data_IF_200328248679
#
_entry.id   IF_200328248679
#
_cell.length_a   1.000
_cell.length_b   1.000
_cell.length_c   1.000
_cell.angle_alpha   90.00
_cell.angle_beta   90.00
_cell.angle_gamma   90.00
#
_symmetry.space_group_name_H-M   'P 1'
#
loop_
_entity.id
_entity.type
_entity.pdbx_description
1 polymer ?
#
# COMPACT_ATOMS: atom_id res chain seq x y z
N UNK A 1 -12.00 -10.65 -17.83
CA UNK A 1 -11.21 -10.66 -15.89
C UNK A 1 -12.31 -9.94 -15.29
N UNK A 2 -12.08 -11.15 -14.09
CA UNK A 2 -12.62 -11.52 -12.91
C UNK A 2 -12.34 -9.84 -12.17
N UNK A 3 -12.85 -8.76 -12.12
CA UNK A 3 -12.82 -7.88 -11.66
C UNK A 3 -13.63 -7.99 -10.21
N UNK A 4 -12.37 -7.79 -9.46
CA UNK A 4 -12.80 -7.89 -7.20
C UNK A 4 -12.67 -6.23 -7.23
N UNK A 5 -13.76 -6.08 -6.03
CA UNK A 5 -13.92 -4.88 -5.25
C UNK A 5 -13.49 -5.50 -3.92
N UNK A 6 -12.41 -4.18 -3.37
CA UNK A 6 -12.09 -4.16 -1.83
C UNK A 6 -13.41 -3.91 -0.86
N UNK A 7 -13.53 -4.69 0.03
CA UNK A 7 -14.30 -3.57 1.06
C UNK A 7 -13.21 -3.53 2.29
N UNK A 8 -14.30 -2.20 2.98
CA UNK A 8 -13.36 -2.50 4.27
C UNK A 8 -14.56 -2.24 5.32
N UNK A 9 -14.41 -2.88 7.00
CA UNK A 9 -14.87 -2.94 7.55
C UNK A 9 -13.86 -2.67 8.69
N UNK A 10 -14.59 -2.24 10.11
CA UNK A 10 -13.96 -2.14 10.92
C UNK A 10 -15.03 -2.84 12.07
N UNK A 11 -13.95 -3.30 12.77
CA UNK A 11 -14.33 -4.57 13.96
C UNK A 11 -14.17 -3.90 15.16
N UNK A 12 -14.93 -3.77 16.07
CA UNK A 12 -14.78 -3.63 17.62
C UNK A 12 -13.30 -4.28 18.70
N UNK A 13 -13.61 -5.54 18.17
CA UNK A 13 -12.74 -6.74 18.80
C UNK A 13 -12.27 -8.28 18.31
N UNK A 14 -11.69 -8.26 18.90
CA UNK A 14 -10.83 -10.02 18.46
C UNK A 14 -11.82 -10.84 17.93
N UNK A 15 -13.04 -11.30 18.89
CA UNK A 15 -14.10 -11.92 18.65
C UNK A 15 -15.04 -11.66 18.01
N UNK A 16 -15.46 -10.67 17.73
CA UNK A 16 -15.97 -10.49 16.25
C UNK A 16 -15.31 -10.48 15.00
N UNK A 17 -14.31 -10.33 14.99
CA UNK A 17 -13.11 -10.45 13.56
C UNK A 17 -12.96 -11.85 13.82
N UNK A 18 -13.15 -12.81 14.50
CA UNK A 18 -12.75 -14.50 14.47
C UNK A 18 -14.17 -14.61 13.98
N UNK A 19 -15.75 -14.23 14.26
CA UNK A 19 -16.67 -14.85 13.94
C UNK A 19 -17.24 -14.23 12.29
N UNK A 20 -16.55 -13.23 12.25
CA UNK A 20 -16.56 -12.24 10.90
C UNK A 20 -16.01 -13.34 9.55
N UNK A 21 -15.00 -13.27 10.30
CA UNK A 21 -13.56 -14.98 9.29
C UNK A 21 -14.54 -16.33 9.24
N UNK A 22 -15.03 -16.31 10.29
CA UNK A 22 -15.73 -18.08 9.88
C UNK A 22 -16.95 -17.96 9.42
N UNK A 23 -18.05 -16.41 9.44
CA UNK A 23 -19.12 -16.50 8.06
C UNK A 23 -19.04 -16.20 7.02
N UNK A 24 -17.54 -15.44 6.74
CA UNK A 24 -16.98 -15.07 5.37
C UNK A 24 -16.35 -16.42 4.54
N UNK A 25 -15.50 -17.25 5.31
CA UNK A 25 -15.28 -18.45 4.87
C UNK A 25 -16.58 -19.45 4.43
N UNK A 26 -18.11 -19.68 5.68
CA UNK A 26 -19.20 -20.56 5.17
C UNK A 26 -19.93 -19.78 3.95
N UNK A 27 -19.85 -17.96 3.67
CA UNK A 27 -20.18 -17.37 2.07
C UNK A 27 -19.21 -18.07 1.10
N UNK A 28 -17.97 -18.80 1.56
CA UNK A 28 -17.05 -19.09 0.26
C UNK A 28 -16.55 -18.12 -0.15
N UNK A 29 -16.11 -17.32 0.53
CA UNK A 29 -15.18 -16.09 0.27
C UNK A 29 -13.95 -17.09 0.94
N UNK A 30 -12.72 -16.39 -0.39
CA UNK A 30 -11.58 -17.73 0.19
C UNK A 30 -10.71 -16.91 1.01
N UNK A 31 -9.77 -17.46 2.05
CA UNK A 31 -8.80 -16.37 2.99
C UNK A 31 -8.08 -15.99 2.76
N UNK A 32 -8.06 -16.57 1.37
CA UNK A 32 -6.22 -15.71 0.31
C UNK A 32 -7.55 -14.03 -0.09
N UNK A 33 -8.24 -13.66 0.31
CA UNK A 33 -8.72 -12.74 0.06
C UNK A 33 -9.76 -12.19 1.36
N UNK A 34 -9.32 -12.54 2.40
CA UNK A 34 -9.80 -12.17 3.96
C UNK A 34 -8.56 -11.43 4.19
N UNK A 35 -8.35 -10.29 4.66
CA UNK A 35 -7.11 -9.81 5.58
C UNK A 35 -7.58 -8.62 6.61
N UNK A 36 -7.00 -9.11 7.84
CA UNK A 36 -7.25 -8.42 8.82
C UNK A 36 -5.85 -7.61 9.84
N UNK A 37 -6.13 -5.94 9.92
CA UNK A 37 -4.88 -5.66 10.46
C UNK A 37 -5.63 -4.92 11.72
N UNK A 38 -4.58 -4.76 12.77
CA UNK A 38 -4.74 -4.20 14.00
C UNK A 38 -3.38 -3.88 13.96
N UNK A 39 -3.65 -2.51 15.56
CA UNK A 39 -2.09 -2.59 15.97
C UNK A 39 -1.23 -3.39 16.13
N UNK A 40 0.01 -3.32 15.95
CA UNK A 40 0.96 -3.73 16.21
C UNK A 40 1.30 -4.89 17.81
N UNK A 41 0.97 -4.21 18.67
CA UNK A 41 0.55 -4.31 19.74
C UNK A 41 -0.48 -5.66 20.08
N UNK A 42 -1.38 -6.12 19.23
CA UNK A 42 -2.72 -6.52 18.90
C UNK A 42 -2.19 -8.06 18.77
N UNK A 43 -2.05 -9.00 19.71
CA UNK A 43 -2.11 -10.87 18.85
C UNK A 43 -3.42 -11.01 17.88
N UNK A 44 -3.55 -10.92 16.95
CA UNK A 44 -4.49 -11.50 15.69
C UNK A 44 -4.49 -13.25 15.75
N UNK A 45 -4.56 -13.84 17.07
CA UNK A 45 -4.54 -15.28 16.81
C UNK A 45 -5.65 -15.85 15.88
N UNK A 46 -5.16 -16.81 14.80
CA UNK A 46 -6.24 -17.42 14.11
C UNK A 46 -6.77 -16.32 13.00
N UNK A 47 -6.30 -15.47 13.13
CA UNK A 47 -6.69 -14.58 11.94
C UNK A 47 -5.27 -14.50 10.93
N UNK A 48 -6.15 -14.27 9.20
CA UNK A 48 -4.89 -13.89 8.62
C UNK A 48 -4.56 -12.54 8.21
N UNK A 49 -3.52 -12.13 9.13
CA UNK A 49 -2.69 -11.20 9.14
C UNK A 49 -2.76 -10.22 7.87
N UNK A 50 -2.96 -8.94 7.65
CA UNK A 50 -2.31 -8.63 6.19
C UNK A 50 -1.07 -8.39 6.41
N UNK A 51 -0.23 -9.01 5.16
CA UNK A 51 1.38 -8.58 5.08
C UNK A 51 1.41 -7.17 4.63
N UNK A 52 1.81 -6.54 5.55
CA UNK A 52 1.98 -5.14 5.61
C UNK A 52 2.84 -4.53 5.03
N UNK A 53 4.20 -5.99 4.41
CA UNK A 53 5.18 -5.65 4.12
C UNK A 53 5.10 -5.07 2.06
N UNK A 54 3.43 -5.77 1.71
CA UNK A 54 3.22 -5.40 0.66
C UNK A 54 2.69 -4.00 0.15
N UNK A 55 2.57 -3.18 1.43
CA UNK A 55 1.27 -1.76 1.49
C UNK A 55 2.08 -1.06 1.64
N UNK A 56 3.51 -1.14 1.32
CA UNK A 56 4.29 0.36 1.42
C UNK A 56 4.43 0.90 -0.06
N UNK A 57 4.43 2.59 0.17
CA UNK A 57 4.12 3.09 -0.71
C UNK A 57 5.77 3.03 -1.61
N UNK A 58 6.47 2.07 -1.56
CA UNK A 58 7.76 1.77 -1.80
C UNK A 58 7.79 2.01 -3.38
N UNK A 59 6.81 2.03 -4.09
CA UNK A 59 7.01 2.61 -5.93
C UNK A 59 6.75 3.92 -5.94
N UNK A 60 5.79 4.50 -4.94
CA UNK A 60 5.69 5.57 -4.91
C UNK A 60 6.88 6.96 -4.28
N UNK A 61 7.43 6.30 -3.68
CA UNK A 61 8.91 7.02 -2.77
C UNK A 61 9.76 6.64 -4.06
N UNK A 62 9.61 5.54 -4.56
CA UNK A 62 10.59 5.59 -5.83
C UNK A 62 10.44 6.38 -6.90
N UNK A 63 9.36 6.09 -7.34
CA UNK A 63 8.86 7.11 -8.37
C UNK A 63 9.28 8.91 -7.76
N UNK A 64 9.05 9.27 -6.62
CA UNK A 64 9.35 10.79 -6.02
C UNK A 64 10.78 10.72 -6.19
N UNK A 65 11.32 9.50 -6.02
CA UNK A 65 13.21 9.81 -5.61
C UNK A 65 13.85 9.68 -7.32
N UNK A 66 13.16 8.54 -8.22
CA UNK A 66 14.01 8.97 -9.73
C UNK A 66 13.83 10.02 -10.09
N UNK A 67 12.71 11.20 -9.78
CA UNK A 67 12.28 12.26 -10.63
C UNK A 67 13.57 13.43 -10.22
N UNK A 68 12.96 13.34 -8.18
CA UNK A 68 14.41 14.24 -7.65
C UNK A 68 15.75 14.06 -7.86
N UNK A 69 15.91 12.59 -7.89
CA UNK A 69 17.30 11.97 -8.19
C UNK A 69 17.91 12.58 -9.56
N UNK A 70 16.97 12.08 -10.72
CA UNK A 70 17.26 12.82 -12.03
C UNK A 70 17.55 14.44 -11.54
N UNK A 71 16.57 15.43 -11.22
CA UNK A 71 17.37 16.65 -11.29
C UNK A 71 18.45 17.03 -10.59
N UNK A 72 18.62 16.18 -9.87
CA UNK A 72 19.93 16.85 -9.03
C UNK A 72 20.86 16.25 -9.91
N UNK A 73 21.04 14.89 -10.47
CA UNK A 73 21.87 14.83 -11.35
C UNK A 73 22.08 15.14 -12.61
N UNK A 74 21.18 16.05 -13.24
CA UNK A 74 21.82 17.10 -14.28
C UNK A 74 22.18 18.14 -13.45
N UNK A 75 21.51 18.55 -12.28
CA UNK A 75 22.24 19.84 -11.93
C UNK A 75 23.92 19.36 -11.46
N UNK A 76 23.91 18.36 -11.15
CA UNK A 76 25.06 18.24 -10.95
C UNK A 76 26.17 17.99 -12.19
N UNK A 77 25.48 17.46 -12.99
CA UNK A 77 26.10 17.06 -14.80
C UNK A 77 26.42 18.27 -15.27
N UNK A 78 25.40 19.26 -15.17
CA UNK A 78 25.63 21.12 -15.77
C UNK A 78 26.55 21.76 -15.32
N UNK A 79 26.55 21.15 -13.65
CA UNK A 79 27.71 22.26 -12.77
C UNK A 79 29.50 21.25 -13.08
N UNK A 80 29.74 20.37 -13.48
CA UNK A 80 30.53 19.65 -13.78
C UNK A 80 31.20 19.47 -14.68
N UNK A 81 30.21 20.13 -15.98
CA UNK A 81 30.11 20.63 -17.65
C UNK A 81 31.64 21.60 -17.77
N UNK A 82 31.18 22.43 -16.79
CA UNK A 82 31.84 23.61 -16.05
C UNK A 82 33.57 23.41 -15.66
N UNK A 83 33.56 22.29 -15.23
CA UNK A 83 34.84 22.06 -14.46
C UNK A 83 35.48 20.84 -15.51
N UNK A 84 36.27 21.04 -16.77
CA UNK A 84 36.68 19.82 -17.53
C UNK A 84 37.53 18.69 -16.97
N UNK A 85 37.54 17.51 -16.52
CA UNK A 85 38.12 16.52 -16.02
C UNK A 85 39.56 16.29 -17.09
N UNK A 86 38.89 16.47 -18.43
CA UNK A 86 39.61 16.01 -19.96
C UNK A 86 39.81 17.78 -20.89
N UNK A 87 40.73 17.72 -21.19
CA UNK A 87 40.52 18.69 -22.09
C UNK A 87 39.91 20.22 -21.48
N UNK A 88 40.10 20.90 -22.51
CA UNK A 88 39.01 22.35 -22.67
C UNK A 88 38.00 22.85 -22.44
N UNK A 89 37.80 22.16 -23.46
CA UNK A 89 35.87 21.96 -24.05
C UNK A 89 34.94 21.54 -22.63
N UNK A 90 33.86 22.57 -22.36
CA UNK A 90 32.73 21.69 -21.73
C UNK A 90 32.61 20.68 -22.06
N UNK A 91 32.08 19.48 -20.60
CA UNK A 91 31.45 18.60 -20.81
C UNK A 91 30.48 18.32 -20.83
N UNK A 92 29.58 18.47 -21.72
CA UNK A 92 28.24 18.23 -21.61
C UNK A 92 27.22 16.90 -21.43
N UNK A 93 28.47 15.93 -21.92
CA UNK A 93 27.75 14.56 -22.01
C UNK A 93 27.86 13.70 -20.38
N UNK A 94 28.74 14.50 -19.62
CA UNK A 94 28.36 14.48 -18.18
C UNK A 94 27.07 14.21 -17.96
N UNK A 95 26.10 15.30 -18.17
CA UNK A 95 24.50 15.31 -17.67
C UNK A 95 24.04 14.04 -18.22
N UNK A 96 24.60 13.71 -19.85
CA UNK A 96 23.73 12.03 -19.74
C UNK A 96 24.09 10.79 -18.66
N UNK A 97 25.80 10.95 -18.51
CA UNK A 97 25.77 9.82 -17.14
C UNK A 97 25.11 10.01 -16.20
N UNK A 98 25.36 11.36 -15.05
CA UNK A 98 25.07 12.14 -13.98
C UNK A 98 23.53 12.13 -13.69
N UNK A 99 22.80 12.53 -14.81
CA UNK A 99 21.45 12.22 -14.43
C UNK A 99 20.80 10.63 -14.71
N UNK A 100 20.94 10.10 -15.51
CA UNK A 100 20.37 8.46 -14.28
C UNK A 100 21.29 7.91 -13.82
N UNK A 101 22.10 8.20 -13.44
CA UNK A 101 22.96 7.71 -11.80
C UNK A 101 22.25 8.63 -10.93
N UNK A 102 21.91 10.05 -10.72
CA UNK A 102 21.35 10.43 -10.10
C UNK A 102 19.97 10.01 -9.54
N UNK A 103 19.00 9.19 -10.46
CA UNK A 103 18.13 9.09 -11.04
C UNK A 103 17.56 7.76 -10.23
N UNK A 104 19.14 6.89 -10.84
CA UNK A 104 18.84 5.69 -9.81
C UNK A 104 19.19 6.03 -7.82
N UNK A 105 20.12 6.52 -7.84
CA UNK A 105 20.22 6.94 -6.47
C UNK A 105 18.98 6.80 -5.67
N UNK A 106 18.61 8.43 -6.22
CA UNK A 106 17.21 8.84 -6.00
C UNK A 106 16.14 8.14 -5.68
N UNK A 107 15.87 6.90 -6.55
CA UNK A 107 15.15 6.03 -6.36
C UNK A 107 15.32 4.95 -5.39
N UNK A 108 16.82 4.46 -5.44
CA UNK A 108 17.15 3.44 -3.84
C UNK A 108 16.82 4.50 -2.88
N UNK A 109 17.15 5.75 -2.54
CA UNK A 109 17.37 6.26 -1.37
C UNK A 109 15.57 6.51 -0.76
N UNK A 110 15.02 7.08 -1.60
CA UNK A 110 13.69 7.13 -1.34
C UNK A 110 13.20 5.68 -1.50
N UNK A 111 12.91 4.83 -2.08
CA UNK A 111 12.49 3.52 -1.81
C UNK A 111 12.91 3.21 -0.57
N UNK A 112 13.78 2.91 0.32
CA UNK A 112 14.35 3.08 1.88
C UNK A 112 13.50 3.42 2.89
N UNK A 113 13.20 5.47 2.15
CA UNK A 113 12.67 5.92 3.16
C UNK A 113 11.09 5.94 2.96
N UNK A 114 10.62 5.19 1.96
CA UNK A 114 9.45 4.53 1.38
C UNK A 114 8.91 3.40 2.42
N UNK A 115 9.99 2.55 2.73
CA UNK A 115 9.97 1.23 3.55
C UNK A 115 8.68 1.99 5.05
N UNK A 116 9.08 3.01 4.82
CA UNK A 116 8.93 3.82 6.70
C UNK A 116 7.29 4.41 6.39
N UNK A 117 7.21 4.51 5.42
CA UNK A 117 5.81 5.26 5.61
C UNK A 117 4.68 5.02 5.10
N UNK A 118 3.94 4.31 6.30
CA UNK A 118 2.81 3.71 6.00
C UNK A 118 1.47 3.99 4.79
N UNK A 119 1.08 3.43 4.02
CA UNK A 119 0.69 3.58 2.82
C UNK A 119 -0.93 4.73 3.34
N UNK A 120 -0.83 5.80 2.59
CA UNK A 120 -1.27 6.96 2.69
C UNK A 120 -2.95 6.67 2.78
N UNK A 121 -3.59 5.75 2.32
CA UNK A 121 -4.91 5.15 2.52
C UNK A 121 -5.11 4.39 3.93
N UNK A 122 -4.31 3.81 4.35
CA UNK A 122 -4.30 3.11 5.67
C UNK A 122 -4.73 4.14 6.75
N UNK A 123 -3.64 5.93 6.51
CA UNK A 123 -3.93 6.65 7.38
C UNK A 123 -5.47 7.17 8.15
N UNK A 124 -6.04 7.01 6.96
CA UNK A 124 -7.64 7.18 7.83
C UNK A 124 -8.30 6.46 8.54
N UNK A 125 -7.69 5.25 8.74
CA UNK A 125 -8.15 3.79 9.66
C UNK A 125 -7.00 3.87 10.91
N UNK A 126 -5.90 4.93 10.65
CA UNK A 126 -5.29 4.90 12.20
C UNK A 126 -5.48 4.99 13.36
N UNK A 127 -6.30 5.81 13.41
CA UNK A 127 -7.29 6.31 14.95
C UNK A 127 -7.88 5.20 15.33
N UNK A 128 -9.14 4.69 14.48
CA UNK A 128 -9.57 3.57 14.85
C UNK A 128 -8.68 2.20 15.44
N UNK A 129 -7.94 2.03 14.77
CA UNK A 129 -6.66 0.87 14.96
C UNK A 129 -6.15 1.29 15.92
N UNK A 130 -5.40 2.47 16.51
CA UNK A 130 -5.01 2.51 17.83
C UNK A 130 -6.02 2.82 18.95
N UNK A 131 -7.11 2.70 18.55
CA UNK A 131 -7.94 2.56 19.85
C UNK A 131 -8.75 1.51 19.80
N UNK A 132 -8.08 0.31 18.69
CA UNK A 132 -8.10 -1.08 19.35
C UNK A 132 -9.20 -1.86 18.29
N UNK A 133 -9.29 -1.06 17.41
CA UNK A 133 -10.56 -1.44 16.50
C UNK A 133 -9.61 -2.25 15.59
N UNK A 134 -9.99 -3.28 14.82
CA UNK A 134 -9.74 -4.41 14.46
C UNK A 134 -10.16 -3.66 12.58
N UNK A 135 -9.47 -3.38 11.45
CA UNK A 135 -9.75 -3.22 10.10
C UNK A 135 -9.58 -4.94 9.61
N UNK A 136 -10.89 -4.83 9.11
CA UNK A 136 -11.26 -6.01 8.05
C UNK A 136 -10.77 -5.49 6.48
N UNK A 137 -10.29 -6.23 5.57
CA UNK A 137 -9.81 -5.85 4.23
C UNK A 137 -10.78 -7.41 3.62
N UNK A 138 -11.94 -7.43 2.93
CA UNK A 138 -12.29 -8.28 2.02
C UNK A 138 -12.09 -7.80 0.03
N UNK A 139 -11.87 -8.93 -0.52
CA UNK A 139 -11.64 -8.96 -2.10
C UNK A 139 -12.67 -9.59 -2.48
N UNK A 140 -13.74 -9.67 -2.55
CA UNK A 140 -14.72 -9.95 -3.08
C UNK A 140 -14.88 -9.56 -4.85
N UNK A 141 -16.43 -10.53 -5.64
CA UNK A 141 -16.07 -10.33 -7.05
C UNK A 141 -16.80 -9.81 -7.48
N UNK A 142 -17.06 -8.92 -8.47
CA UNK A 142 -18.38 -7.37 -8.39
C UNK A 142 -19.48 -8.30 -7.83
N UNK A 143 -20.00 -9.31 -8.85
CA UNK A 143 -21.15 -10.08 -8.50
C UNK A 143 -21.99 -10.56 -7.33
N UNK A 144 -21.04 -10.36 -6.51
CA UNK A 144 -20.99 -10.84 -5.05
C UNK A 144 -21.01 -9.65 -3.99
N UNK A 145 -20.93 -8.33 -4.50
CA UNK A 145 -20.41 -7.45 -3.56
C UNK A 145 -21.76 -7.23 -2.70
N UNK A 146 -22.73 -7.01 -3.21
CA UNK A 146 -23.95 -6.58 -2.57
C UNK A 146 -24.32 -7.73 -1.69
N UNK A 147 -24.41 -9.24 -2.13
CA UNK A 147 -25.04 -10.38 -1.33
C UNK A 147 -23.60 -10.25 -0.11
N UNK A 148 -22.29 -10.62 -0.19
CA UNK A 148 -21.99 -10.51 1.09
C UNK A 148 -21.78 -9.22 2.20
N UNK A 149 -21.65 -7.71 1.54
CA UNK A 149 -22.42 -6.54 1.83
C UNK A 149 -23.69 -6.66 2.69
N UNK A 150 -24.28 -7.58 2.55
CA UNK A 150 -26.13 -7.46 2.96
C UNK A 150 -25.72 -8.43 4.10
N UNK A 151 -25.41 -9.46 3.88
CA UNK A 151 -24.78 -10.85 4.86
C UNK A 151 -23.99 -10.23 6.33
N UNK A 152 -22.86 -9.83 5.86
CA UNK A 152 -22.37 -8.80 7.09
C UNK A 152 -23.47 -8.07 7.54
N UNK A 153 -23.94 -6.83 7.03
CA UNK A 153 -24.61 -6.33 8.49
C UNK A 153 -25.78 -6.72 8.73
N UNK A 154 -26.24 -7.85 8.01
CA UNK A 154 -27.43 -8.91 8.98
C UNK A 154 -26.77 -9.39 10.30
N UNK A 155 -25.61 -10.40 9.57
CA UNK A 155 -25.15 -10.75 10.77
C UNK A 155 -23.69 -9.83 11.72
N UNK A 156 -23.14 -9.07 11.30
CA UNK A 156 -22.86 -8.08 12.39
C UNK A 156 -22.79 -6.72 12.28
N UNK A 157 -24.08 -6.46 12.96
CA UNK A 157 -23.89 -4.82 13.18
C UNK A 157 -23.08 -4.27 14.02
N UNK A 158 -22.12 -5.05 14.71
CA UNK A 158 -21.37 -4.41 14.95
C UNK A 158 -20.45 -3.74 13.98
N UNK A 159 -20.00 -4.14 13.03
CA UNK A 159 -18.82 -3.47 12.09
C UNK A 159 -19.68 -2.85 11.24
N UNK A 160 -19.01 -1.43 11.71
CA UNK A 160 -18.79 -0.06 11.07
C UNK A 160 -18.32 0.03 9.40
N UNK A 161 -18.76 0.34 8.46
CA UNK A 161 -18.60 0.02 7.44
C UNK A 161 -17.76 1.32 7.16
N UNK A 162 -16.85 1.78 6.79
CA UNK A 162 -16.16 3.02 6.31
C UNK A 162 -16.11 3.14 4.96
N UNK A 163 -16.09 2.08 3.62
CA UNK A 163 -16.46 2.28 2.18
C UNK A 163 -16.23 0.60 2.08
N UNK A 164 -16.47 1.28 0.32
CA UNK A 164 -16.33 0.02 -0.51
C UNK A 164 -15.11 1.24 -1.68
N UNK A 165 -13.92 0.38 -2.03
CA UNK A 165 -13.30 0.91 -3.31
C UNK A 165 -13.24 0.62 -4.11
N UNK A 166 -13.66 1.47 -5.30
CA UNK A 166 -13.88 0.87 -7.02
C UNK A 166 -12.78 -0.22 -7.04
N UNK A 167 -12.89 -1.25 -7.34
CA UNK A 167 -11.89 -1.90 -8.14
C UNK A 167 -10.21 -2.15 -8.25
N UNK A 168 -9.75 -3.22 -7.01
CA UNK A 168 -8.01 -3.03 -7.03
C UNK A 168 -7.77 -4.04 -8.68
N UNK A 169 -7.15 -3.54 -9.61
CA UNK A 169 -6.86 -4.51 -10.26
C UNK A 169 -5.82 -5.68 -9.82
N UNK A 170 -6.37 -6.76 -10.01
CA UNK A 170 -5.89 -8.06 -9.21
C UNK A 170 -4.51 -8.34 -10.19
N UNK A 171 -3.53 -7.30 -9.41
CA UNK A 171 -2.16 -7.72 -9.77
C UNK A 171 -1.83 -8.94 -9.87
N UNK A 172 -0.96 -9.96 -10.98
CA UNK A 172 -0.71 -10.91 -10.93
C UNK A 172 0.61 -11.39 -9.87
#
# INVERSE_FOLDING_TARGET
MLMRRRMYFLLPDLASAQRTMSDLLLSRVEERHIHFMARDEMELEGLHEANLLQTSDIVHGAEAGLVIGGFCGLAVGAVAAFFPIVGTRPQWELMIVTAPLGALFGAWVSSMIGVSVPNSRLKAFREPLERGMILLMVDVRDGRVDEIREMLKAHHPEAHMEGVESAIPAFP
#
